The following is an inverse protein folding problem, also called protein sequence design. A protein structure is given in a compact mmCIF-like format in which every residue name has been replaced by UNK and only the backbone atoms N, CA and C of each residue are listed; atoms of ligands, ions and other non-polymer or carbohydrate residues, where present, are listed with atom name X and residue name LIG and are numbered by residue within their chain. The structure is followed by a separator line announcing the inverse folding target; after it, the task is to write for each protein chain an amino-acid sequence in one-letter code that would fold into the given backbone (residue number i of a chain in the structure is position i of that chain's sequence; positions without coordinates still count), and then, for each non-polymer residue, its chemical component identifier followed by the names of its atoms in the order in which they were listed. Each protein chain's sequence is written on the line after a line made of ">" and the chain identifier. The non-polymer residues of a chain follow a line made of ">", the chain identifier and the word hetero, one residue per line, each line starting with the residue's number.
data_IF_494793378981
#
_entry.id   IF_494793378981
#
_cell.length_a   1.000
_cell.length_b   1.000
_cell.length_c   1.000
_cell.angle_alpha   90.00
_cell.angle_beta   90.00
_cell.angle_gamma   90.00
#
_symmetry.space_group_name_H-M   'P 1'
#
loop_
_entity.id
_entity.type
_entity.pdbx_description
1 polymer ?
#
# COMPACT_ATOMS: atom_id res chain seq x y z
N UNK A 1 61.48 23.89 -18.68
CA UNK A 1 60.40 22.60 -18.80
C UNK A 1 59.73 23.25 -17.49
N UNK A 2 57.94 23.21 -18.23
CA UNK A 2 57.20 24.70 -17.68
C UNK A 2 56.69 23.90 -15.93
N UNK A 3 56.92 25.27 -15.10
CA UNK A 3 55.89 25.07 -13.90
C UNK A 3 54.62 25.25 -14.22
N UNK A 4 53.35 24.76 -13.91
CA UNK A 4 51.72 24.85 -14.05
C UNK A 4 51.17 24.35 -12.88
N UNK A 5 51.13 24.79 -11.88
CA UNK A 5 50.02 25.47 -10.74
C UNK A 5 48.53 25.21 -11.62
N UNK A 6 48.09 24.17 -11.90
CA UNK A 6 46.58 24.32 -12.03
C UNK A 6 45.77 23.71 -10.81
N UNK A 7 45.47 24.00 -10.12
CA UNK A 7 44.69 24.37 -8.62
C UNK A 7 43.21 23.47 -9.45
N UNK A 8 42.31 22.30 -9.84
CA UNK A 8 41.34 22.29 -9.44
C UNK A 8 40.46 21.69 -7.84
N UNK A 9 40.05 22.65 -7.30
CA UNK A 9 39.46 21.92 -6.02
C UNK A 9 38.11 20.73 -6.56
N UNK A 10 38.62 19.55 -6.63
CA UNK A 10 37.99 18.18 -6.37
C UNK A 10 36.76 18.75 -5.03
N UNK A 11 36.29 19.43 -5.11
CA UNK A 11 34.91 19.29 -4.38
C UNK A 11 33.92 18.11 -4.62
N UNK A 12 34.50 17.06 -3.87
CA UNK A 12 33.58 15.80 -3.88
C UNK A 12 32.23 16.42 -2.92
N UNK A 13 31.22 16.68 -4.23
CA UNK A 13 30.21 17.11 -3.44
C UNK A 13 29.57 15.74 -3.25
N UNK A 14 29.80 15.42 -1.88
CA UNK A 14 28.58 14.21 -0.80
C UNK A 14 27.14 14.73 -1.57
N UNK A 15 26.80 13.80 -2.56
CA UNK A 15 25.44 13.93 -3.01
C UNK A 15 24.75 13.49 -2.05
N UNK A 16 24.28 13.91 -0.95
CA UNK A 16 23.10 13.55 -0.15
C UNK A 16 21.86 12.97 -0.74
N UNK A 17 21.87 11.81 -1.00
CA UNK A 17 20.95 10.72 -1.74
C UNK A 17 19.91 10.69 -0.65
N UNK A 18 18.95 11.93 -0.36
CA UNK A 18 17.92 11.44 0.19
C UNK A 18 17.07 10.75 -0.28
N UNK A 19 16.61 9.84 0.00
CA UNK A 19 16.02 8.79 -0.33
C UNK A 19 14.72 9.33 -0.12
N UNK A 20 13.90 9.79 -0.61
CA UNK A 20 12.08 10.39 -0.78
C UNK A 20 11.92 8.66 -0.33
N UNK A 21 11.65 8.21 0.61
CA UNK A 21 11.01 6.85 0.70
C UNK A 21 9.44 6.89 0.64
N UNK A 22 8.84 6.95 -0.63
CA UNK A 22 7.73 6.99 -1.37
C UNK A 22 7.01 5.71 -0.65
N UNK A 23 6.45 5.64 0.94
CA UNK A 23 5.81 4.28 1.56
C UNK A 23 4.48 4.46 0.32
N UNK A 24 4.75 3.00 0.18
CA UNK A 24 3.56 2.84 -0.83
C UNK A 24 2.24 2.88 0.05
N UNK A 25 1.21 3.50 -0.69
CA UNK A 25 -0.24 3.41 0.20
C UNK A 25 -0.36 2.19 0.12
N UNK A 26 -1.42 2.15 1.57
CA UNK A 26 -1.48 0.32 2.06
C UNK A 26 -2.33 -0.08 1.49
N UNK A 27 -1.94 -1.42 1.49
CA UNK A 27 -2.58 -2.41 0.35
C UNK A 27 -4.42 -2.49 0.93
N UNK A 28 -5.33 -2.21 0.06
CA UNK A 28 -6.79 -2.02 0.52
C UNK A 28 -7.15 -1.09 0.80
N UNK A 29 -6.44 -0.34 1.02
CA UNK A 29 -7.20 1.37 1.12
C UNK A 29 -7.29 2.38 0.18
N UNK A 30 -8.86 2.92 0.37
CA UNK A 30 -8.94 3.60 -0.67
C UNK A 30 -8.30 4.62 -0.68
N UNK A 31 -7.93 5.54 -1.74
CA UNK A 31 -7.38 6.39 -2.44
C UNK A 31 -7.57 7.63 -1.57
N UNK A 32 -8.65 8.03 -1.07
CA UNK A 32 -9.31 9.31 -0.51
C UNK A 32 -8.80 9.42 1.57
N UNK A 33 -8.50 7.61 2.08
CA UNK A 33 -8.56 7.72 2.91
C UNK A 33 -6.82 7.36 3.61
N UNK A 34 -5.95 7.18 2.33
CA UNK A 34 -4.40 7.31 2.51
C UNK A 34 -4.02 7.95 3.32
N UNK A 35 -4.50 9.21 3.75
CA UNK A 35 -3.52 10.16 4.29
C UNK A 35 -4.10 9.60 6.11
N UNK A 36 -5.24 9.03 6.46
CA UNK A 36 -6.07 8.78 7.35
C UNK A 36 -5.26 7.55 7.97
N UNK A 37 -4.36 6.83 7.09
CA UNK A 37 -3.45 5.76 7.82
C UNK A 37 -2.07 6.05 7.67
N UNK A 38 -1.83 7.32 7.47
CA UNK A 38 -0.60 8.23 7.30
C UNK A 38 0.20 8.46 8.84
N UNK A 39 -0.74 8.47 9.85
CA UNK A 39 -0.29 8.70 11.08
C UNK A 39 0.57 7.19 11.35
N UNK A 40 1.35 7.64 12.49
CA UNK A 40 2.08 6.29 13.34
C UNK A 40 1.29 5.75 14.43
N UNK A 41 0.07 6.61 14.88
CA UNK A 41 -0.83 6.07 15.87
C UNK A 41 -2.37 6.15 14.85
N UNK A 42 -3.07 5.29 14.66
CA UNK A 42 -4.49 5.39 13.95
C UNK A 42 -5.37 4.97 14.55
N UNK A 43 -6.19 5.48 14.55
CA UNK A 43 -7.51 5.40 15.28
C UNK A 43 -8.66 4.37 14.78
N UNK A 44 -9.50 3.50 15.41
CA UNK A 44 -10.36 2.81 14.95
C UNK A 44 -11.58 4.10 14.29
N UNK A 45 -11.95 3.52 13.39
CA UNK A 45 -12.96 4.82 12.78
C UNK A 45 -14.25 4.50 13.71
N UNK A 46 -14.92 3.65 13.90
CA UNK A 46 -15.61 3.62 15.29
C UNK A 46 -15.27 4.17 16.73
N UNK A 47 -14.27 4.47 16.95
CA UNK A 47 -13.71 5.17 18.26
C UNK A 47 -13.24 4.39 19.42
N UNK A 48 -13.71 2.86 19.12
CA UNK A 48 -13.35 1.78 19.87
C UNK A 48 -11.74 1.89 20.31
N UNK A 49 -10.64 1.57 19.59
CA UNK A 49 -9.36 1.48 20.27
C UNK A 49 -8.67 2.51 19.28
N UNK A 50 -7.40 1.71 19.33
CA UNK A 50 -6.53 2.63 18.39
C UNK A 50 -4.92 1.77 18.37
N UNK A 51 -4.35 1.63 16.89
CA UNK A 51 -2.95 0.65 17.07
C UNK A 51 -1.71 1.33 16.25
N UNK A 52 -0.57 0.80 16.29
CA UNK A 52 0.22 1.69 15.61
C UNK A 52 0.40 1.27 14.16
N UNK A 53 1.41 1.90 13.46
CA UNK A 53 1.59 1.47 12.08
C UNK A 53 1.46 0.40 11.64
N UNK A 54 2.79 -0.42 12.65
CA UNK A 54 2.87 -1.70 12.78
C UNK A 54 1.88 -3.10 12.78
N UNK A 55 1.05 -2.79 13.28
CA UNK A 55 -0.54 -3.24 13.14
C UNK A 55 -1.43 -2.96 11.74
N UNK A 56 -0.97 -2.03 11.29
CA UNK A 56 -1.80 -1.74 10.15
C UNK A 56 -1.66 -3.21 9.14
N UNK A 57 -2.74 -4.03 8.80
CA UNK A 57 -2.33 -5.44 7.72
C UNK A 57 -1.62 -6.34 8.49
N UNK A 58 -1.85 -6.84 9.83
CA UNK A 58 -0.77 -7.65 10.47
C UNK A 58 -1.23 -9.30 10.86
N UNK A 59 -2.31 -9.10 9.47
CA UNK A 59 -3.05 -10.17 9.90
C UNK A 59 -4.11 -10.50 10.84
N UNK A 60 -4.25 -9.51 12.32
CA UNK A 60 -4.55 -9.82 13.53
C UNK A 60 -5.50 -8.51 13.72
N UNK A 61 -6.89 -9.03 14.48
CA UNK A 61 -8.84 -8.02 14.18
C UNK A 61 -8.02 -7.32 15.35
N UNK A 62 -7.64 -5.72 15.22
CA UNK A 62 -7.77 -4.90 16.70
C UNK A 62 -8.83 -3.71 16.85
N UNK A 63 -9.88 -3.75 15.39
CA UNK A 63 -10.60 -2.79 15.71
C UNK A 63 -11.87 -3.40 15.29
N UNK A 64 -12.94 -3.45 15.99
CA UNK A 64 -14.31 -4.30 15.81
C UNK A 64 -15.12 -3.68 13.85
N UNK A 65 -14.96 -2.64 14.10
CA UNK A 65 -15.20 -2.12 12.25
C UNK A 65 -13.90 -1.98 11.55
N UNK A 66 -12.92 -3.39 11.49
CA UNK A 66 -11.44 -3.58 10.92
C UNK A 66 -11.67 -2.67 9.95
N UNK A 67 -10.85 -1.37 10.64
CA UNK A 67 -9.79 -0.46 10.27
C UNK A 67 -8.43 -0.85 10.16
N UNK A 68 -8.17 -1.35 10.89
CA UNK A 68 -6.72 -1.97 10.93
C UNK A 68 -5.85 -2.97 10.07
N UNK A 69 -7.22 -3.52 9.17
CA UNK A 69 -6.98 -4.99 8.11
C UNK A 69 -7.80 -4.86 7.03
N UNK A 70 -7.47 -3.47 6.27
CA UNK A 70 -7.90 -2.91 4.93
C UNK A 70 -7.80 -3.95 3.86
N UNK A 71 -6.19 -4.66 4.08
CA UNK A 71 -5.65 -5.13 3.22
C UNK A 71 -5.73 -7.16 3.23
N UNK A 72 -6.72 -7.29 4.37
CA UNK A 72 -6.38 -8.87 4.87
C UNK A 72 -7.64 -9.62 5.10
N UNK A 73 -7.73 -10.64 5.31
CA UNK A 73 -8.92 -11.23 5.77
C UNK A 73 -9.52 -11.06 6.94
N UNK A 74 -8.66 -10.72 7.87
CA UNK A 74 -8.49 -11.27 9.35
C UNK A 74 -9.85 -10.62 10.54
N UNK A 75 -10.33 -9.60 9.28
CA UNK A 75 -11.50 -8.98 10.24
C UNK A 75 -12.66 -8.95 9.54
N UNK A 76 -13.68 -9.51 10.60
CA UNK A 76 -15.05 -10.17 9.76
C UNK A 76 -15.75 -8.87 9.31
N UNK A 77 -15.88 -7.55 9.82
CA UNK A 77 -16.55 -6.36 9.29
C UNK A 77 -15.49 -5.83 8.10
N UNK A 78 -14.60 -6.27 7.88
CA UNK A 78 -13.17 -5.46 7.32
C UNK A 78 -13.98 -5.19 5.59
N UNK A 79 -13.40 -4.25 4.99
CA UNK A 79 -13.93 -3.92 3.56
C UNK A 79 -12.63 -4.17 2.87
N UNK A 80 -12.32 -4.41 1.64
CA UNK A 80 -11.30 -4.58 0.37
C UNK A 80 -11.23 -3.48 -0.18
N UNK A 81 -10.57 -2.73 -0.48
CA UNK A 81 -10.51 -1.50 -1.59
C UNK A 81 -9.71 -1.90 -2.92
N UNK A 82 -10.68 -2.43 -3.51
CA UNK A 82 -9.92 -2.90 -5.00
C UNK A 82 -9.57 -2.08 -6.07
N UNK A 83 -8.81 -1.35 -6.54
CA UNK A 83 -8.45 -0.06 -7.66
C UNK A 83 -9.04 -0.91 -8.82
N UNK A 84 -8.86 -2.39 -9.39
CA UNK A 84 -8.99 -2.73 -10.58
C UNK A 84 -8.11 -1.75 -11.75
N UNK A 85 -6.89 -1.97 -11.76
CA UNK A 85 -6.21 -1.36 -13.04
C UNK A 85 -6.82 -1.75 -14.33
N UNK A 86 -7.38 -0.50 -15.07
CA UNK A 86 -7.93 -0.77 -16.40
C UNK A 86 -9.38 -1.30 -16.32
N UNK A 87 -10.32 -1.07 -15.12
CA UNK A 87 -11.82 -1.70 -15.36
C UNK A 87 -11.88 -0.52 -14.07
N UNK A 88 -13.54 -0.45 -13.75
CA UNK A 88 -14.01 0.04 -12.62
C UNK A 88 -13.55 -0.69 -10.87
N UNK A 89 -13.38 0.17 -10.45
CA UNK A 89 -12.96 0.04 -8.76
C UNK A 89 -13.95 -0.84 -7.89
N UNK A 90 -13.97 -1.64 -7.23
CA UNK A 90 -15.02 -1.69 -6.08
C UNK A 90 -14.15 -2.20 -4.93
N UNK A 91 -15.27 -2.25 -3.53
CA UNK A 91 -15.47 -2.80 -2.39
C UNK A 91 -15.53 -4.53 -2.02
N UNK A 92 -14.97 -4.89 -2.13
CA UNK A 92 -14.48 -6.29 -1.45
C UNK A 92 -15.20 -6.61 0.26
N UNK A 93 -15.60 -7.78 0.44
CA UNK A 93 -15.50 -7.92 1.84
C UNK A 93 -14.10 -8.80 2.36
N UNK A 94 -13.77 -8.26 3.30
CA UNK A 94 -12.28 -8.97 3.83
C UNK A 94 -12.49 -10.67 3.41
N UNK A 95 -13.43 -11.36 3.73
CA UNK A 95 -13.66 -12.58 3.32
C UNK A 95 -13.07 -13.19 1.88
N UNK A 96 -13.31 -11.84 1.13
CA UNK A 96 -12.67 -12.48 -0.46
C UNK A 96 -10.90 -12.29 -0.45
N UNK A 97 -10.72 -11.28 0.47
CA UNK A 97 -9.18 -11.04 0.22
C UNK A 97 -8.50 -12.00 -0.08
N UNK A 98 -8.08 -11.85 -1.55
CA UNK A 98 -6.77 -13.07 -1.54
C UNK A 98 -7.50 -14.15 -2.57
N UNK A 99 -8.74 -14.29 -2.23
CA UNK A 99 -9.44 -15.41 -3.07
C UNK A 99 -9.45 -15.30 -4.70
N UNK A 100 -8.76 -14.14 -5.50
CA UNK A 100 -8.60 -13.76 -6.79
C UNK A 100 -9.68 -12.60 -7.59
N UNK A 101 -10.54 -12.27 -6.96
CA UNK A 101 -10.89 -11.42 -7.12
C UNK A 101 -10.43 -10.16 -6.77
N UNK A 102 -9.74 -9.40 -6.44
CA UNK A 102 -8.85 -8.67 -6.59
C UNK A 102 -7.74 -8.92 -7.15
N UNK A 103 -7.28 -8.66 -8.48
CA UNK A 103 -5.96 -8.61 -8.88
C UNK A 103 -5.24 -8.15 -8.79
N UNK A 104 -3.95 -8.08 -8.20
CA UNK A 104 -2.89 -7.31 -8.03
C UNK A 104 -2.10 -7.72 -7.53
N UNK A 105 -1.15 -9.02 -7.27
CA UNK A 105 -0.17 -10.17 -6.93
C UNK A 105 0.80 -9.29 -7.30
N UNK A 106 2.21 -8.32 -6.53
CA UNK A 106 3.33 -8.72 -7.33
C UNK A 106 3.88 -9.95 -7.52
N UNK A 107 3.63 -10.71 -7.84
CA UNK A 107 4.26 -12.18 -8.24
C UNK A 107 5.38 -11.76 -9.44
N UNK A 108 6.50 -10.96 -9.54
CA UNK A 108 7.41 -10.99 -10.29
C UNK A 108 7.30 -12.20 -11.34
N UNK A 109 6.73 -11.60 -12.26
CA UNK A 109 6.62 -12.35 -13.62
C UNK A 109 5.59 -12.68 -14.31
N UNK A 110 5.42 -11.51 -15.16
CA UNK A 110 4.44 -11.09 -16.63
C UNK A 110 3.82 -12.77 -16.76
N UNK A 111 2.39 -12.63 -16.73
CA UNK A 111 1.07 -13.04 -17.80
C UNK A 111 0.10 -12.67 -17.30
N UNK A 112 -1.11 -11.98 -18.05
CA UNK A 112 -2.47 -12.10 -17.66
C UNK A 112 -3.26 -11.05 -17.46
N UNK A 113 -3.38 -9.82 -17.59
CA UNK A 113 -4.24 -8.87 -17.50
C UNK A 113 -5.21 -9.78 -18.17
N UNK A 114 -5.31 -10.54 -18.19
CA UNK A 114 -6.62 -11.88 -18.88
C UNK A 114 -7.74 -12.13 -17.53
N UNK A 115 -7.52 -12.10 -16.21
CA UNK A 115 -8.56 -12.71 -15.06
C UNK A 115 -10.37 -11.38 -14.69
N UNK A 116 -9.53 -10.50 -15.61
CA UNK A 116 -10.60 -9.46 -15.49
C UNK A 116 -11.63 -9.07 -16.71
N UNK A 117 -11.74 -10.20 -17.40
CA UNK A 117 -12.55 -10.98 -18.53
C UNK A 117 -13.78 -12.22 -18.24
N UNK A 118 -13.54 -12.61 -17.54
CA UNK A 118 -14.59 -13.72 -17.26
C UNK A 118 -15.64 -13.83 -15.56
N UNK A 119 -15.86 -12.91 -15.44
CA UNK A 119 -16.98 -12.99 -14.20
C UNK A 119 -17.64 -11.44 -14.03
N UNK A 120 -18.13 -11.06 -15.53
CA UNK A 120 -19.84 -10.69 -15.90
C UNK A 120 -20.13 -11.86 -16.11
N UNK A 121 -20.76 -12.90 -15.26
CA UNK A 121 -22.17 -13.56 -15.44
C UNK A 121 -21.97 -13.80 -14.08
N UNK A 122 -23.67 -13.78 -13.32
CA UNK A 122 -24.12 -14.27 -12.10
C UNK A 122 -24.97 -13.30 -11.41
#
# INVERSE_FOLDING_TARGET
>A
MFCNCLLIPLFLSSFLSASVHLIPPPLGVHPLDEKYYAAEIIKCKDGSNSFTRDRLNDDYCDCVDGTDEPGTSACPAGKFYCRNKGSSPLFIFSSHVNDGFCGEYPSQDNIFSLISLIKTSG
#
